data_IF_103692789740
#
_entry.id   IF_103692789740
#
_cell.length_a   1.000
_cell.length_b   1.000
_cell.length_c   1.000
_cell.angle_alpha   90.00
_cell.angle_beta   90.00
_cell.angle_gamma   90.00
#
_symmetry.space_group_name_H-M   'P 1'
#
loop_
_entity.id
_entity.type
_entity.pdbx_description
1 polymer ?
#
# COMPACT_ATOMS: atom_id res chain seq x y z
N UNK A 1 10.21 -13.60 24.87
CA UNK A 1 9.50 -14.61 24.15
C UNK A 1 9.13 -13.51 22.78
N UNK A 2 9.23 -15.01 21.72
CA UNK A 2 8.62 -14.63 20.12
C UNK A 2 7.24 -15.27 20.38
N UNK A 3 6.91 -14.34 20.55
CA UNK A 3 5.16 -15.23 20.25
C UNK A 3 5.54 -15.50 18.43
N UNK A 4 5.05 -17.00 18.43
CA UNK A 4 4.45 -17.61 16.88
C UNK A 4 3.52 -16.70 16.67
N UNK A 5 3.19 -16.04 15.64
CA UNK A 5 1.87 -15.48 14.52
C UNK A 5 2.04 -17.07 14.13
N UNK A 6 0.62 -17.85 14.22
CA UNK A 6 0.38 -18.33 13.55
C UNK A 6 -1.24 -17.98 13.09
N UNK A 7 -0.49 -17.30 11.82
CA UNK A 7 -1.97 -16.58 10.98
C UNK A 7 -2.61 -17.78 10.10
N UNK A 8 -3.95 -18.38 10.37
CA UNK A 8 -4.55 -18.85 9.13
C UNK A 8 -4.75 -17.07 8.33
N UNK A 9 -4.45 -17.74 7.30
CA UNK A 9 -5.17 -16.63 5.89
C UNK A 9 -6.60 -16.42 6.00
N UNK A 10 -7.55 -15.95 6.91
CA UNK A 10 -8.70 -15.47 6.15
C UNK A 10 -8.83 -13.93 6.01
N UNK A 11 -9.90 -14.01 5.36
CA UNK A 11 -10.39 -12.65 4.37
C UNK A 11 -9.79 -11.42 4.77
N UNK A 12 -9.40 -10.39 4.14
CA UNK A 12 -9.24 -8.82 4.62
C UNK A 12 -9.85 -8.71 5.20
N UNK A 13 -10.51 -8.79 6.21
CA UNK A 13 -12.49 -8.32 6.59
C UNK A 13 -12.32 -7.38 7.73
N UNK A 14 -12.99 -6.45 7.13
CA UNK A 14 -12.89 -4.98 7.71
C UNK A 14 -12.52 -4.19 8.83
N UNK A 15 -11.40 -5.05 9.54
CA UNK A 15 -11.10 -5.07 10.92
C UNK A 15 -10.05 -4.23 11.08
N UNK A 16 -8.91 -3.99 10.12
CA UNK A 16 -7.62 -3.78 9.87
C UNK A 16 -7.46 -1.99 9.43
N UNK A 17 -7.26 -1.50 10.04
CA UNK A 17 -7.31 0.18 9.72
C UNK A 17 -6.37 0.76 9.07
N UNK A 18 -6.38 1.11 8.05
CA UNK A 18 -5.54 1.82 7.21
C UNK A 18 -4.47 2.65 7.49
N UNK A 19 -3.56 2.56 6.80
CA UNK A 19 -2.69 3.60 6.80
C UNK A 19 -2.71 4.89 5.98
N UNK A 20 -2.76 6.03 5.93
CA UNK A 20 -2.54 7.07 4.97
C UNK A 20 -1.09 7.25 4.79
N UNK A 21 -0.18 7.36 3.53
CA UNK A 21 0.64 7.65 3.34
C UNK A 21 0.82 8.32 1.97
N UNK A 22 1.82 9.44 2.74
CA UNK A 22 2.53 10.44 1.83
C UNK A 22 3.35 10.17 0.57
N UNK A 23 3.18 10.37 -0.79
CA UNK A 23 3.85 9.83 -1.78
C UNK A 23 4.19 10.93 -2.67
N UNK A 24 5.89 11.05 -2.50
CA UNK A 24 6.58 11.61 -3.43
C UNK A 24 6.77 11.93 -4.95
N UNK A 25 6.00 11.86 -5.87
CA UNK A 25 6.56 12.35 -7.27
C UNK A 25 7.40 13.07 -7.84
N UNK A 26 7.58 12.92 -8.66
CA UNK A 26 8.60 14.54 -9.78
C UNK A 26 7.40 15.49 -10.21
N UNK A 27 7.49 16.07 -9.30
CA UNK A 27 6.06 17.14 -10.08
C UNK A 27 4.85 16.94 -8.87
N UNK A 28 4.67 15.95 -8.32
CA UNK A 28 3.16 15.65 -7.36
C UNK A 28 3.44 15.18 -6.55
N UNK A 29 2.48 15.54 -5.17
CA UNK A 29 2.53 14.88 -4.37
C UNK A 29 1.18 14.85 -4.06
N UNK A 30 0.73 13.14 -3.25
CA UNK A 30 -0.40 12.52 -3.63
C UNK A 30 -0.30 11.52 -1.57
N UNK A 31 -1.64 11.57 -1.39
CA UNK A 31 -2.23 10.94 -0.27
C UNK A 31 -2.11 9.53 -0.78
N UNK A 32 -2.55 8.45 0.00
CA UNK A 32 -2.78 6.99 -0.11
C UNK A 32 -3.05 6.73 0.75
N UNK A 33 -4.02 5.58 0.87
CA UNK A 33 -4.49 4.93 1.71
C UNK A 33 -4.55 3.36 1.25
N UNK A 34 -3.24 2.89 2.52
CA UNK A 34 -3.28 1.46 2.02
C UNK A 34 -3.44 0.35 3.18
N UNK A 35 -3.79 -0.84 3.30
CA UNK A 35 -3.28 -1.56 3.95
C UNK A 35 -2.17 -1.61 4.88
N UNK A 36 -1.72 -2.23 5.96
CA UNK A 36 -0.33 -2.15 6.79
C UNK A 36 0.44 -3.12 6.14
N UNK A 37 -0.59 -4.47 5.44
CA UNK A 37 0.68 -5.66 5.25
C UNK A 37 0.66 -5.40 3.40
N UNK A 38 -0.86 -4.65 2.72
CA UNK A 38 -0.45 -4.69 1.15
C UNK A 38 1.04 -4.33 0.91
N UNK A 39 1.09 -4.82 -0.43
CA UNK A 39 2.64 -4.90 -1.45
C UNK A 39 2.38 -3.36 -1.07
N UNK A 40 3.90 -2.93 -0.65
CA UNK A 40 4.62 -1.48 -1.18
C UNK A 40 4.49 -1.08 -3.03
N UNK A 41 4.78 -2.36 -3.73
CA UNK A 41 4.47 -2.04 -5.21
C UNK A 41 3.37 -1.70 -5.52
N UNK A 42 2.76 -2.52 -5.21
CA UNK A 42 0.91 -2.04 -5.42
C UNK A 42 0.68 -0.66 -5.44
N UNK A 43 1.34 0.20 -4.29
CA UNK A 43 0.60 1.99 -3.88
C UNK A 43 2.31 2.58 -4.90
N UNK A 44 2.65 1.89 -5.66
CA UNK A 44 4.24 2.28 -6.46
C UNK A 44 3.33 2.49 -7.95
N UNK A 45 2.62 1.12 -7.80
CA UNK A 45 1.83 1.51 -9.88
C UNK A 45 0.61 1.74 -9.08
N UNK A 46 -0.15 2.27 -8.56
CA UNK A 46 -1.61 3.40 -8.44
C UNK A 46 -0.86 4.41 -8.43
N UNK A 47 0.76 4.92 -7.94
CA UNK A 47 0.77 6.10 -7.73
C UNK A 47 1.01 6.51 -9.03
N UNK A 48 1.97 5.83 -9.82
CA UNK A 48 2.62 5.86 -11.13
C UNK A 48 1.17 6.25 -11.99
N UNK A 49 0.11 4.85 -12.30
CA UNK A 49 -0.25 5.16 -12.94
C UNK A 49 -1.68 6.71 -12.72
N UNK A 50 -1.92 7.06 -11.14
CA UNK A 50 -2.49 8.71 -10.88
C UNK A 50 -1.72 9.23 -11.87
N UNK A 51 -0.51 9.68 -11.44
CA UNK A 51 0.25 10.31 -12.12
C UNK A 51 0.69 10.94 -13.57
N UNK A 52 0.32 9.55 -14.25
CA UNK A 52 -0.01 9.45 -15.95
C UNK A 52 1.12 8.90 -16.44
N UNK A 53 2.15 8.44 -15.30
CA UNK A 53 3.30 8.26 -15.69
C UNK A 53 3.14 6.32 -15.94
N UNK A 54 3.81 5.99 -16.53
CA UNK A 54 3.82 4.27 -17.20
C UNK A 54 5.02 3.72 -16.29
N UNK A 55 4.97 3.25 -15.29
CA UNK A 55 5.84 2.30 -15.12
C UNK A 55 6.54 1.78 -16.11
N UNK A 56 7.47 2.11 -16.58
CA UNK A 56 8.60 0.75 -17.43
C UNK A 56 9.09 0.17 -17.21
N UNK A 57 8.88 -1.15 -17.72
CA UNK A 57 9.25 -2.90 -17.67
C UNK A 57 10.52 -2.54 -16.97
#
# INVERSE_FOLDING_TARGET
YYSNYSSSFTDPDESVDRINVIVKCAGKTMEVDMYPLQRISVLLTDACERAGKKPEK
#
